data_IF_357885871992
#
_entry.id   IF_357885871992
#
_cell.length_a   1.000
_cell.length_b   1.000
_cell.length_c   1.000
_cell.angle_alpha   90.00
_cell.angle_beta   90.00
_cell.angle_gamma   90.00
#
_symmetry.space_group_name_H-M   'P 1'
#
loop_
_entity.id
_entity.type
_entity.pdbx_description
1 polymer ?
#
# COMPACT_ATOMS: atom_id res chain seq x y z
N UNK A 1 -22.32 -3.49 11.37
CA UNK A 1 -23.35 -2.76 10.22
C UNK A 1 -22.17 -3.38 9.01
N UNK A 2 -22.91 -4.88 8.41
CA UNK A 2 -22.27 -5.43 7.73
C UNK A 2 -22.59 -5.40 6.04
N UNK A 3 -22.29 -3.85 5.55
CA UNK A 3 -22.22 -3.18 4.20
C UNK A 3 -22.30 -4.33 3.28
N UNK A 4 -23.40 -4.84 2.83
CA UNK A 4 -23.83 -5.45 1.50
C UNK A 4 -22.78 -5.02 0.00
N UNK A 5 -21.42 -5.81 -0.15
CA UNK A 5 -21.67 -4.89 -1.39
C UNK A 5 -21.03 -5.72 -2.83
N UNK A 6 -21.26 -5.26 -3.85
CA UNK A 6 -21.67 -5.58 -5.34
C UNK A 6 -21.06 -4.13 -5.95
N UNK A 7 -21.31 -4.59 -6.93
CA UNK A 7 -19.86 -5.04 -7.73
C UNK A 7 -19.09 -3.71 -8.40
N UNK A 8 -17.85 -3.33 -7.52
CA UNK A 8 -17.08 -1.97 -7.84
C UNK A 8 -15.59 -3.07 -7.14
N UNK A 9 -15.08 -2.93 -8.05
CA UNK A 9 -13.31 -3.88 -8.36
C UNK A 9 -12.77 -3.37 -6.83
N UNK A 10 -11.87 -4.17 -6.61
CA UNK A 10 -11.19 -4.51 -5.17
C UNK A 10 -10.86 -3.18 -4.63
N UNK A 11 -11.05 -2.82 -3.36
CA UNK A 11 -9.79 -1.47 -3.02
C UNK A 11 -8.56 -2.41 -2.48
N UNK A 12 -7.61 -1.93 -2.90
CA UNK A 12 -6.63 -2.41 -2.67
C UNK A 12 -5.38 -1.65 -1.54
N UNK A 13 -4.52 -1.72 -0.49
CA UNK A 13 -3.49 -1.21 -0.24
C UNK A 13 -2.44 -2.00 0.06
N UNK A 14 -1.72 -1.01 0.03
CA UNK A 14 -0.19 -1.43 -0.38
C UNK A 14 0.98 -1.17 1.73
N UNK A 15 1.64 -1.77 1.75
CA UNK A 15 2.70 -1.46 2.67
C UNK A 15 3.92 -1.64 2.20
N UNK A 16 4.81 -0.74 2.55
CA UNK A 16 6.76 -1.47 1.95
C UNK A 16 6.27 -1.41 0.77
N UNK A 17 5.85 -0.57 0.23
CA UNK A 17 5.00 -0.29 -1.43
C UNK A 17 6.90 -0.43 -2.43
N UNK A 18 7.73 -0.05 -1.82
CA UNK A 18 8.84 0.06 -2.63
C UNK A 18 8.58 0.92 -3.63
N UNK A 19 8.45 0.66 -4.99
CA UNK A 19 8.95 1.01 -6.24
C UNK A 19 7.49 0.60 -6.85
N UNK A 20 6.52 0.05 -5.81
CA UNK A 20 4.92 -0.47 -6.36
C UNK A 20 5.15 -1.73 -7.36
N UNK A 21 6.21 -2.74 -7.20
CA UNK A 21 6.60 -4.12 -8.23
C UNK A 21 4.97 -4.84 -7.62
N UNK A 22 4.92 -4.94 -6.31
CA UNK A 22 4.02 -5.93 -5.54
C UNK A 22 2.89 -5.26 -6.12
N UNK A 23 2.79 -4.19 -5.97
CA UNK A 23 1.00 -2.92 -6.44
C UNK A 23 0.65 -3.29 -7.83
N UNK A 24 1.54 -3.41 -8.43
CA UNK A 24 1.40 -3.75 -10.35
C UNK A 24 1.10 -5.30 -10.15
N UNK A 25 1.35 -5.85 -9.16
CA UNK A 25 1.13 -7.73 -9.12
C UNK A 25 -0.37 -8.24 -8.87
N UNK A 26 -0.86 -7.20 -7.67
CA UNK A 26 -2.17 -7.31 -7.23
C UNK A 26 -3.12 -6.27 -8.21
N UNK A 27 -2.44 -5.29 -8.63
CA UNK A 27 -3.89 -4.89 -9.40
C UNK A 27 -3.95 -5.65 -10.28
N UNK A 28 -2.77 -6.54 -11.18
CA UNK A 28 -3.43 -7.27 -12.47
C UNK A 28 -4.07 -8.78 -11.67
N UNK A 29 -3.55 -9.36 -11.06
CA UNK A 29 -4.27 -10.79 -10.42
C UNK A 29 -5.74 -10.54 -9.83
N UNK A 30 -5.80 -9.95 -8.81
CA UNK A 30 -6.60 -9.53 -8.32
C UNK A 30 -8.14 -8.07 -8.82
N UNK A 31 -7.54 -7.39 -10.11
CA UNK A 31 -8.44 -6.39 -10.42
C UNK A 31 -8.50 -5.08 -9.35
N UNK A 32 -9.41 -3.94 -9.66
CA UNK A 32 -9.74 -2.96 -8.76
C UNK A 32 -8.89 -1.81 -8.82
N UNK A 33 -8.64 -1.20 -7.61
CA UNK A 33 -7.73 0.27 -7.59
C UNK A 33 -7.26 0.00 -6.46
N UNK A 34 -5.91 0.86 -6.63
CA UNK A 34 -5.20 1.16 -5.20
C UNK A 34 -5.26 2.46 -4.30
N UNK A 35 -6.03 2.41 -3.56
CA UNK A 35 -6.60 3.61 -2.66
C UNK A 35 -5.46 4.05 -2.10
N UNK A 36 -4.51 3.64 -1.77
CA UNK A 36 -3.11 4.27 -0.87
C UNK A 36 -1.81 3.19 -0.97
N UNK A 37 -0.78 3.81 -0.70
CA UNK A 37 0.69 3.09 -0.50
C UNK A 37 1.00 3.15 0.68
N UNK A 38 1.75 2.82 1.44
CA UNK A 38 2.72 3.21 1.98
C UNK A 38 4.59 3.31 1.95
N UNK A 39 5.08 4.16 2.04
CA UNK A 39 6.57 3.87 1.18
C UNK A 39 7.30 5.42 2.39
N UNK A 40 8.36 5.07 2.88
CA UNK A 40 9.31 5.94 3.57
C UNK A 40 10.43 6.11 2.65
N UNK A 41 10.58 5.28 2.03
CA UNK A 41 12.20 6.10 1.59
C UNK A 41 11.80 7.08 0.29
N UNK A 42 12.26 8.29 0.29
CA UNK A 42 12.08 9.20 -0.78
C UNK A 42 12.10 8.77 -2.38
N UNK A 43 12.82 8.08 -2.43
CA UNK A 43 13.03 7.98 -4.32
C UNK A 43 12.08 6.92 -4.47
N UNK A 44 11.98 5.79 -3.95
CA UNK A 44 10.81 5.17 -4.03
C UNK A 44 9.51 5.61 -3.89
N UNK A 45 8.98 6.53 -3.10
CA UNK A 45 8.07 7.24 -2.90
C UNK A 45 7.42 8.06 -4.24
N UNK A 46 8.67 8.99 -5.19
CA UNK A 46 8.60 9.72 -6.38
C UNK A 46 8.56 8.47 -7.26
N UNK A 47 8.76 7.57 -7.33
CA UNK A 47 8.35 6.54 -8.47
C UNK A 47 6.95 5.86 -8.45
N UNK A 48 6.39 6.17 -7.34
CA UNK A 48 4.94 5.69 -6.61
C UNK A 48 4.11 6.76 -6.51
N UNK A 49 4.60 8.16 -7.00
CA UNK A 49 3.87 9.19 -7.00
C UNK A 49 3.70 9.66 -9.08
N UNK A 50 4.85 9.11 -9.18
CA UNK A 50 4.92 9.24 -10.97
C UNK A 50 3.47 8.14 -11.77
N UNK A 51 3.73 6.87 -11.10
CA UNK A 51 2.59 5.66 -11.25
C UNK A 51 1.35 5.84 -11.10
N UNK A 52 1.15 6.26 -9.50
CA UNK A 52 -0.22 6.76 -9.30
C UNK A 52 -0.57 8.18 -8.85
N UNK A 53 0.00 9.08 -9.72
CA UNK A 53 -0.98 10.44 -9.55
C UNK A 53 -1.96 10.97 -8.26
N UNK A 54 -1.95 11.45 -7.86
CA UNK A 54 -3.43 11.42 -6.25
C UNK A 54 -3.39 10.56 -5.24
N UNK A 55 -2.46 9.27 -5.37
CA UNK A 55 -3.26 7.88 -4.85
C UNK A 55 -2.02 8.44 -3.31
N UNK A 56 -2.76 8.46 -1.78
CA UNK A 56 -1.72 8.85 -1.30
C UNK A 56 -0.50 7.93 -0.54
N UNK A 57 0.14 8.95 -0.33
CA UNK A 57 1.66 7.98 0.47
C UNK A 57 1.46 8.28 1.85
N UNK A 58 1.00 7.12 2.66
CA UNK A 58 0.30 7.15 4.48
C UNK A 58 2.32 7.12 5.30
N UNK A 59 2.90 6.79 4.08
CA UNK A 59 4.64 7.03 5.09
C UNK A 59 5.34 6.00 5.83
N UNK A 60 5.46 6.30 7.16
CA UNK A 60 5.61 5.33 7.89
C UNK A 60 4.58 5.10 9.04
N UNK A 61 4.66 3.72 8.33
CA UNK A 61 3.53 2.58 9.04
C UNK A 61 3.39 2.85 11.17
N UNK A 62 4.70 2.94 11.50
CA UNK A 62 4.54 3.22 12.76
C UNK A 62 3.91 4.53 13.36
N UNK A 63 3.67 5.38 12.88
CA UNK A 63 3.48 6.98 12.83
C UNK A 63 1.91 6.87 11.85
N UNK A 64 1.69 5.69 10.90
CA UNK A 64 0.04 6.04 10.11
C UNK A 64 -1.01 6.05 11.47
N UNK A 65 -2.01 6.33 11.28
CA UNK A 65 -3.33 6.66 12.26
C UNK A 65 -4.31 5.96 11.45
N UNK A 66 -4.03 4.08 11.33
CA UNK A 66 -4.89 3.26 10.63
C UNK A 66 -6.45 3.56 11.11
N UNK A 67 -6.92 4.36 11.86
CA UNK A 67 -8.51 4.72 11.77
C UNK A 67 -8.51 5.69 10.64
N UNK A 68 -8.13 6.41 10.11
CA UNK A 68 -8.46 7.26 8.62
C UNK A 68 -7.69 6.78 8.04
N UNK A 69 -7.15 5.65 7.36
CA UNK A 69 -6.74 4.84 6.39
C UNK A 69 -8.13 4.67 5.32
N UNK A 70 -8.34 4.31 4.10
CA UNK A 70 -8.98 4.01 3.27
C UNK A 70 -9.28 2.67 3.68
N UNK A 71 -10.44 2.15 4.13
CA UNK A 71 -10.50 0.92 4.53
C UNK A 71 -10.57 0.19 3.31
N UNK A 72 -9.62 -1.14 2.93
CA UNK A 72 -8.99 -1.87 1.56
C UNK A 72 -9.83 -4.10 1.84
N UNK A 73 -9.80 -4.02 0.77
CA UNK A 73 -10.41 -5.30 0.64
C UNK A 73 -9.41 -6.31 0.25
N UNK A 74 -8.26 -5.83 -0.03
CA UNK A 74 -6.82 -6.63 -0.40
C UNK A 74 -5.49 -5.92 0.27
N UNK A 75 -4.75 -6.43 0.92
CA UNK A 75 -3.91 -6.17 1.77
C UNK A 75 -2.58 -6.55 1.61
N UNK A 76 -1.49 -5.74 0.36
CA UNK A 76 -0.24 -6.25 0.27
C UNK A 76 0.69 -5.50 1.18
N UNK A 77 1.45 -6.57 1.25
CA UNK A 77 3.10 -6.23 2.13
C UNK A 77 3.98 -6.90 1.66
N UNK A 78 4.80 -6.04 1.35
CA UNK A 78 6.58 -6.52 1.06
C UNK A 78 7.48 -6.02 2.50
N UNK A 79 6.88 -6.46 3.39
CA UNK A 79 7.82 -6.01 4.42
C UNK A 79 9.37 -6.20 4.59
N UNK A 80 10.25 -5.21 5.25
CA UNK A 80 11.67 -6.03 5.25
C UNK A 80 12.02 -7.17 5.69
N UNK A 81 12.78 -7.84 4.67
CA UNK A 81 13.55 -9.67 5.21
C UNK A 81 14.77 -9.43 5.76
N UNK A 82 15.35 -8.04 6.30
CA UNK A 82 16.62 -8.33 6.68
C UNK A 82 16.34 -8.45 8.19
N UNK A 83 16.84 -9.46 8.77
CA UNK A 83 17.46 -10.00 10.43
C UNK A 83 17.39 -8.32 11.29
N UNK A 84 16.93 -7.95 11.86
CA UNK A 84 17.33 -6.62 12.76
C UNK A 84 18.33 -7.40 13.50
N UNK A 85 19.82 -6.58 12.80
CA UNK A 85 21.12 -6.91 12.41
C UNK A 85 21.08 -6.12 14.37
N UNK A 86 21.15 -7.29 15.63
CA UNK A 86 21.66 -6.95 17.04
C UNK A 86 22.22 -5.24 16.51
N UNK A 87 21.62 -3.96 16.81
CA UNK A 87 22.68 -2.88 17.15
C UNK A 87 23.09 -3.39 18.60
N UNK A 88 25.11 -3.13 18.27
CA UNK A 88 25.57 -3.21 18.91
C UNK A 88 25.68 -1.86 19.82
#
# INVERSE_FOLDING_TARGET
MSADRQPGGLRIGSMCSGYGGLDLAALEVFGGELVWHAEINPDAARILARHWPGIPNLGDLTAVDWSQAEPVDVLVAGFPCQRPLRRR
#
